data_IF_048505462311
#
_entry.id   IF_048505462311
#
_cell.length_a   1.000
_cell.length_b   1.000
_cell.length_c   1.000
_cell.angle_alpha   90.00
_cell.angle_beta   90.00
_cell.angle_gamma   90.00
#
_symmetry.space_group_name_H-M   'P 1'
#
loop_
_entity.id
_entity.type
_entity.pdbx_description
1 polymer ?
#
# COMPACT_ATOMS: atom_id res chain seq x y z
N UNK A 1 4.78 4.42 16.67
CA UNK A 1 5.87 3.56 15.78
C UNK A 1 5.95 2.06 16.47
N UNK A 2 6.62 1.17 15.10
CA UNK A 2 6.51 -0.29 15.18
C UNK A 2 6.75 -0.33 16.80
N UNK A 3 7.47 0.16 17.48
CA UNK A 3 7.65 -0.47 18.63
C UNK A 3 6.53 -0.43 19.60
N UNK A 4 5.55 -0.12 19.26
CA UNK A 4 4.35 -0.13 20.29
C UNK A 4 3.79 -1.40 20.11
N UNK A 5 3.87 -2.16 19.10
CA UNK A 5 3.54 -3.39 18.74
C UNK A 5 4.00 -4.80 19.40
N UNK A 6 3.61 -4.92 20.39
CA UNK A 6 3.95 -6.12 20.97
C UNK A 6 5.00 -7.10 20.38
N UNK A 7 4.18 -7.80 19.43
CA UNK A 7 4.47 -9.06 18.20
C UNK A 7 5.47 -8.29 17.03
N UNK A 8 6.30 -7.44 17.55
CA UNK A 8 6.96 -6.66 16.44
C UNK A 8 8.43 -7.16 16.78
N UNK A 9 9.47 -7.18 15.34
CA UNK A 9 10.78 -7.59 16.20
C UNK A 9 11.29 -6.25 16.42
N UNK A 10 10.93 -4.89 16.02
CA UNK A 10 11.30 -3.96 16.41
C UNK A 10 11.91 -4.11 17.46
N UNK A 11 11.58 -4.25 18.47
CA UNK A 11 12.38 -4.04 19.89
C UNK A 11 13.40 -4.69 20.24
N UNK A 12 13.99 -5.83 19.56
CA UNK A 12 15.23 -6.32 19.14
C UNK A 12 16.01 -6.33 18.41
N UNK A 13 15.22 -5.49 17.27
CA UNK A 13 16.22 -4.68 16.04
C UNK A 13 16.52 -3.53 16.25
N UNK A 14 15.37 -2.35 16.76
CA UNK A 14 16.07 -1.08 16.90
C UNK A 14 16.68 -0.77 18.46
N UNK A 15 16.14 -1.37 19.31
CA UNK A 15 16.72 -1.84 20.72
C UNK A 15 17.64 -2.11 21.80
N UNK A 16 17.95 -3.49 21.08
CA UNK A 16 18.73 -4.44 20.98
C UNK A 16 18.20 -5.02 22.04
N UNK A 17 16.84 -5.41 22.76
CA UNK A 17 16.17 -5.96 23.28
C UNK A 17 16.63 -7.84 23.05
N UNK A 18 17.01 -8.46 23.61
CA UNK A 18 17.08 -10.04 23.33
C UNK A 18 15.83 -10.55 23.43
N UNK A 19 15.21 -11.06 22.18
CA UNK A 19 13.89 -11.92 21.57
C UNK A 19 14.34 -12.90 21.13
N UNK A 20 13.63 -14.59 22.10
CA UNK A 20 14.30 -15.82 21.97
C UNK A 20 13.49 -15.85 20.49
N UNK A 21 12.40 -15.41 20.15
CA UNK A 21 11.94 -15.77 18.65
C UNK A 21 12.89 -14.84 17.36
N UNK A 22 13.43 -13.56 18.11
CA UNK A 22 13.84 -13.01 16.65
C UNK A 22 15.52 -13.24 16.34
N UNK A 23 15.17 -14.10 14.94
CA UNK A 23 16.91 -14.70 14.36
C UNK A 23 16.84 -13.44 13.31
N UNK A 24 18.23 -12.91 13.77
CA UNK A 24 18.61 -11.89 12.74
C UNK A 24 18.71 -12.38 11.57
N UNK A 25 18.18 -11.77 10.25
CA UNK A 25 17.98 -11.86 8.99
C UNK A 25 19.44 -11.20 8.36
N UNK A 26 20.54 -12.07 7.46
CA UNK A 26 21.17 -11.31 6.88
C UNK A 26 21.14 -10.07 5.94
N UNK A 27 20.12 -10.01 5.65
CA UNK A 27 19.76 -8.25 5.01
C UNK A 27 19.77 -7.28 6.31
N UNK A 28 19.38 -7.83 7.55
CA UNK A 28 19.39 -7.14 8.48
C UNK A 28 21.10 -6.90 9.22
N UNK A 29 21.56 -8.39 9.19
CA UNK A 29 23.00 -8.02 9.51
C UNK A 29 23.51 -7.18 8.48
N UNK A 30 23.38 -7.34 7.42
CA UNK A 30 24.31 -6.28 6.49
C UNK A 30 24.01 -4.74 6.33
N UNK A 31 22.72 -4.46 7.59
CA UNK A 31 22.87 -2.60 7.52
C UNK A 31 23.82 -2.34 8.19
N UNK A 32 24.98 -2.66 8.91
CA UNK A 32 26.28 -2.47 9.98
C UNK A 32 26.89 -3.58 10.24
N UNK A 33 27.83 -3.35 10.27
CA UNK A 33 28.83 -4.45 11.37
C UNK A 33 28.69 -4.57 12.98
N UNK A 34 28.86 -3.39 12.95
CA UNK A 34 28.86 -3.25 14.49
C UNK A 34 26.91 -3.09 15.25
N UNK A 35 26.57 -3.99 15.74
CA UNK A 35 25.71 -3.53 16.60
C UNK A 35 24.55 -2.52 16.71
N UNK A 36 25.56 -1.55 17.43
CA UNK A 36 24.89 -0.17 17.36
C UNK A 36 24.36 0.65 16.35
N UNK A 37 25.90 0.49 15.21
CA UNK A 37 25.29 0.98 13.94
C UNK A 37 24.13 0.42 13.29
N UNK A 38 24.04 -1.02 13.45
CA UNK A 38 23.11 -1.19 12.99
C UNK A 38 21.77 -0.84 13.56
N UNK A 39 21.35 -1.00 14.68
CA UNK A 39 20.15 -0.80 15.55
C UNK A 39 19.54 1.08 15.12
N UNK A 40 20.92 1.44 14.67
CA UNK A 40 20.51 3.11 14.37
C UNK A 40 20.23 3.24 13.03
N UNK A 41 20.60 2.43 12.39
CA UNK A 41 20.39 1.87 10.33
C UNK A 41 19.19 1.63 10.34
N UNK A 42 18.80 0.26 11.27
CA UNK A 42 17.15 0.02 11.39
C UNK A 42 16.24 0.88 11.58
N UNK A 43 16.74 2.04 13.20
CA UNK A 43 15.42 3.29 13.26
C UNK A 43 15.43 3.84 12.16
N UNK A 44 16.19 4.18 11.03
CA UNK A 44 16.42 5.53 10.00
C UNK A 44 15.37 4.86 9.08
N UNK A 45 15.24 3.74 8.47
CA UNK A 45 13.83 2.72 7.46
C UNK A 45 12.71 3.12 8.08
N UNK A 46 12.33 3.91 9.87
CA UNK A 46 11.20 4.56 10.08
C UNK A 46 10.73 5.73 10.26
N UNK A 47 12.34 6.38 9.67
CA UNK A 47 12.08 7.82 10.19
C UNK A 47 11.06 8.52 8.91
N UNK A 48 11.32 8.14 8.02
CA UNK A 48 10.33 8.35 7.00
C UNK A 48 9.61 7.50 6.60
N UNK A 49 8.40 8.30 7.85
CA UNK A 49 7.11 7.54 7.57
C UNK A 49 6.44 7.91 6.13
N UNK A 50 5.58 6.91 6.01
CA UNK A 50 4.85 7.23 4.39
C UNK A 50 3.83 8.32 4.80
N UNK A 51 3.43 9.12 3.92
CA UNK A 51 2.86 10.55 4.05
C UNK A 51 1.55 9.68 4.21
N UNK A 52 0.52 10.49 5.06
CA UNK A 52 -0.92 9.73 5.04
C UNK A 52 -2.06 9.56 3.29
N UNK A 53 -1.58 10.35 2.31
CA UNK A 53 -1.92 9.78 1.45
C UNK A 53 -1.37 8.83 0.87
N UNK A 54 -0.17 8.05 0.83
CA UNK A 54 0.71 6.61 0.84
C UNK A 54 -0.27 5.60 1.70
N UNK A 55 -0.54 5.68 2.64
CA UNK A 55 -1.17 5.05 3.72
C UNK A 55 -2.54 4.95 3.45
N UNK A 56 -3.23 5.95 2.80
CA UNK A 56 -4.56 5.40 2.14
C UNK A 56 -4.54 4.83 0.48
N UNK A 57 -3.65 5.42 -0.37
CA UNK A 57 -3.41 4.46 -1.45
C UNK A 57 -3.01 2.91 -1.04
N UNK A 58 -2.72 2.93 -0.07
CA UNK A 58 -2.34 1.32 0.23
C UNK A 58 -4.00 0.56 0.76
N UNK A 59 -4.55 1.18 1.71
CA UNK A 59 -5.60 0.66 2.74
C UNK A 59 -6.47 0.54 1.22
N UNK A 60 -6.83 1.68 0.11
CA UNK A 60 -8.09 1.50 -0.80
C UNK A 60 -7.11 0.35 -1.81
N UNK A 61 -5.89 0.29 -2.68
CA UNK A 61 -5.71 -0.79 -2.91
C UNK A 61 -5.71 -1.99 -2.63
N UNK A 62 -5.54 -2.59 -1.49
CA UNK A 62 -5.20 -3.84 -0.84
C UNK A 62 -7.06 -4.19 -0.60
N UNK A 63 -7.76 -3.33 0.41
CA UNK A 63 -9.20 -3.82 0.12
C UNK A 63 -10.06 -3.51 -1.01
N UNK A 64 -9.38 -3.08 -1.79
CA UNK A 64 -10.44 -3.27 -3.34
C UNK A 64 -9.66 -4.14 -4.16
N UNK A 65 -8.56 -4.75 -4.11
CA UNK A 65 -7.79 -6.03 -4.77
C UNK A 65 -7.37 -4.90 -6.08
N UNK A 66 -6.85 -3.78 -5.95
CA UNK A 66 -6.38 -2.93 -7.11
C UNK A 66 -4.65 -2.97 -6.37
N UNK A 67 -4.04 -2.30 -7.80
CA UNK A 67 -2.58 -2.42 -7.96
C UNK A 67 -2.15 -0.78 -7.69
N UNK A 68 -1.08 -0.97 -6.84
CA UNK A 68 -0.35 0.32 -6.27
C UNK A 68 0.53 0.41 -7.14
N UNK A 69 0.76 1.61 -7.63
CA UNK A 69 1.93 2.19 -8.24
C UNK A 69 1.33 3.02 -9.31
N UNK A 70 2.44 3.73 -10.15
CA UNK A 70 1.93 4.50 -11.75
C UNK A 70 0.72 4.10 -12.57
N UNK A 71 0.39 4.84 -13.10
CA UNK A 71 -0.97 4.66 -14.14
C UNK A 71 -0.33 4.32 -15.13
N UNK A 72 0.91 4.33 -15.47
CA UNK A 72 1.26 3.17 -16.69
C UNK A 72 1.45 1.94 -16.05
N UNK A 73 1.98 1.26 -14.79
CA UNK A 73 2.00 0.33 -14.11
C UNK A 73 0.61 -0.02 -14.07
N UNK A 74 -0.22 0.35 -13.47
CA UNK A 74 -1.09 -0.06 -13.55
C UNK A 74 -2.27 -0.60 -14.97
N UNK A 75 -1.68 0.06 -15.85
CA UNK A 75 -2.39 -0.24 -17.19
C UNK A 75 -1.43 -1.85 -17.58
N UNK A 76 -0.28 -0.97 -17.55
CA UNK A 76 0.36 -2.82 -18.05
C UNK A 76 0.40 -4.43 -17.04
N UNK A 77 -0.37 -3.74 -15.23
CA UNK A 77 -0.49 -5.06 -15.08
C UNK A 77 -2.36 -5.79 -15.05
N UNK A 78 -2.81 -4.97 -15.73
CA UNK A 78 -4.53 -5.18 -16.33
C UNK A 78 -4.42 -5.67 -17.63
N UNK A 79 -3.56 -5.21 -18.54
CA UNK A 79 -3.02 -5.80 -19.98
C UNK A 79 -2.75 -7.38 -19.61
N UNK A 80 -1.83 -7.78 -18.70
CA UNK A 80 -1.34 -8.97 -18.26
C UNK A 80 -2.61 -9.89 -17.53
N UNK A 81 -3.31 -9.03 -16.70
CA UNK A 81 -4.17 -9.62 -15.98
C UNK A 81 -5.89 -10.02 -16.54
N UNK A 82 -5.87 -9.15 -18.00
CA UNK A 82 -7.21 -9.85 -18.92
C UNK A 82 -7.88 -8.67 -17.34
N UNK A 83 -7.80 -8.08 -16.91
CA UNK A 83 -9.04 -7.10 -16.00
C UNK A 83 -8.59 -5.66 -15.46
N UNK A 84 -9.30 -4.99 -14.80
CA UNK A 84 -9.09 -3.95 -14.44
C UNK A 84 -8.04 -3.89 -13.04
N UNK A 85 -7.54 -2.88 -12.92
CA UNK A 85 -6.55 -3.26 -11.69
C UNK A 85 -6.70 -1.80 -10.99
N UNK A 86 -7.45 -0.55 -11.06
CA UNK A 86 -7.85 0.58 -10.70
C UNK A 86 -8.94 0.97 -10.14
N UNK A 87 -9.54 2.00 -9.16
CA UNK A 87 -10.39 1.88 -8.98
C UNK A 87 -11.42 2.75 -9.92
N UNK A 88 -12.41 3.08 -10.35
CA UNK A 88 -14.03 3.45 -10.68
C UNK A 88 -15.08 3.78 -9.74
N UNK A 89 -15.35 4.86 -10.42
CA UNK A 89 -17.05 4.72 -9.64
C UNK A 89 -17.78 3.23 -9.53
N UNK A 90 -18.00 2.68 -8.44
CA UNK A 90 -18.72 1.47 -8.23
C UNK A 90 -19.94 2.02 -8.41
N UNK A 91 -20.61 0.92 -9.48
CA UNK A 91 -21.95 1.59 -9.63
C UNK A 91 -22.86 0.68 -11.19
N UNK A 92 -23.69 0.95 -11.22
CA UNK A 92 -24.52 0.97 -12.53
C UNK A 92 -23.89 1.60 -13.49
N UNK A 93 -24.06 1.49 -14.88
CA UNK A 93 -23.73 2.28 -15.80
C UNK A 93 -24.74 3.89 -15.53
N UNK A 94 -24.70 5.03 -16.05
CA UNK A 94 -25.73 5.77 -16.01
C UNK A 94 -26.43 5.35 -17.48
N UNK A 95 -27.72 5.29 -17.48
CA UNK A 95 -28.77 5.14 -18.49
C UNK A 95 -28.18 6.67 -19.54
N UNK A 96 -27.91 6.12 -20.85
CA UNK A 96 -27.33 7.33 -21.73
C UNK A 96 -29.36 7.95 -21.73
N UNK A 97 -29.45 9.01 -22.03
CA UNK A 97 -30.65 9.92 -21.92
C UNK A 97 -30.75 10.30 -23.44
N UNK A 98 -31.47 8.89 -24.31
CA UNK A 98 -31.86 9.40 -25.88
C UNK A 98 -32.61 10.57 -25.91
N UNK A 99 -32.17 11.90 -25.90
CA UNK A 99 -32.35 13.38 -26.28
C UNK A 99 -34.25 12.97 -27.34
N UNK A 100 -34.48 12.32 -27.82
CA UNK A 100 -35.55 12.19 -28.94
C UNK A 100 -36.69 11.25 -28.67
N UNK A 101 -37.05 11.06 -27.45
CA UNK A 101 -38.30 10.60 -27.17
C UNK A 101 -39.18 11.63 -26.44
N UNK A 102 -39.59 13.04 -26.60
CA UNK A 102 -40.47 13.70 -26.26
C UNK A 102 -40.45 15.15 -26.69
N UNK A 103 -41.52 15.03 -28.05
CA UNK A 103 -42.08 15.77 -29.13
C UNK A 103 -42.92 15.59 -29.53
N UNK A 104 -43.97 14.69 -29.20
CA UNK A 104 -45.38 14.75 -29.75
C UNK A 104 -46.05 14.47 -28.62
N UNK A 105 -46.88 14.98 -28.11
CA UNK A 105 -48.20 14.98 -27.83
C UNK A 105 -48.29 16.47 -27.21
N UNK A 106 -48.59 17.29 -28.33
CA UNK A 106 -49.79 18.56 -27.74
C UNK A 106 -50.94 18.26 -28.42
N UNK A 107 -52.19 17.88 -27.75
CA UNK A 107 -53.61 18.21 -28.10
C UNK A 107 -53.77 19.38 -28.65
#
# INVERSE_FOLDING_TARGET
VPGDYRWSSHRANALGRQDSMVTPHPLYQGLADADQARFAAYRRLFEDMLGAESHQCFRECTNGGFVIGSAKFKRQIAAMLGRRTWKEAPGRPLKEIDADAQGELAL
#
